data_IF_256178285781
#
_entry.id   IF_256178285781
#
_cell.length_a   1.000
_cell.length_b   1.000
_cell.length_c   1.000
_cell.angle_alpha   90.00
_cell.angle_beta   90.00
_cell.angle_gamma   90.00
#
_symmetry.space_group_name_H-M   'P 1'
#
loop_
_entity.id
_entity.type
_entity.pdbx_description
1 polymer ?
#
# COMPACT_ATOMS: atom_id res chain seq x y z
N UNK A 1 -82.08 30.58 -29.23
CA UNK A 1 -82.10 30.52 -27.70
C UNK A 1 -81.33 29.41 -27.01
N UNK A 2 -80.11 29.22 -26.60
CA UNK A 2 -79.46 28.03 -26.19
C UNK A 2 -78.89 28.20 -24.75
N UNK A 3 -79.87 27.31 -23.92
CA UNK A 3 -79.56 26.63 -22.49
C UNK A 3 -78.33 26.89 -22.27
N UNK A 4 -77.34 27.67 -21.56
CA UNK A 4 -76.13 26.69 -21.58
C UNK A 4 -76.56 26.23 -20.26
N UNK A 5 -76.45 24.87 -20.06
CA UNK A 5 -76.67 24.00 -18.49
C UNK A 5 -75.25 24.54 -17.63
N UNK A 6 -75.42 25.22 -16.54
CA UNK A 6 -74.54 25.35 -15.78
C UNK A 6 -74.19 23.83 -14.76
N UNK A 7 -73.45 23.52 -14.71
CA UNK A 7 -72.69 22.52 -14.00
C UNK A 7 -72.19 22.47 -12.73
N UNK A 8 -72.98 22.27 -11.76
CA UNK A 8 -72.57 22.79 -10.10
C UNK A 8 -71.08 22.12 -10.45
N UNK A 9 -70.26 22.45 -9.86
CA UNK A 9 -69.18 22.49 -9.09
C UNK A 9 -69.23 21.44 -8.04
N UNK A 10 -68.62 20.64 -7.90
CA UNK A 10 -68.60 19.36 -6.78
C UNK A 10 -67.03 19.48 -6.13
N UNK A 11 -66.86 20.21 -5.06
CA UNK A 11 -65.52 20.14 -4.99
C UNK A 11 -64.96 18.84 -4.23
N UNK A 12 -65.82 17.86 -4.25
CA UNK A 12 -65.21 16.26 -3.54
C UNK A 12 -64.96 15.79 -4.61
N UNK A 13 -65.52 15.32 -5.50
CA UNK A 13 -65.60 15.11 -6.94
C UNK A 13 -64.09 15.55 -7.16
N UNK A 14 -63.48 16.83 -7.10
CA UNK A 14 -62.34 17.56 -7.57
C UNK A 14 -61.23 16.66 -6.64
N UNK A 15 -61.85 16.55 -5.71
CA UNK A 15 -60.69 16.16 -4.58
C UNK A 15 -60.24 14.45 -4.31
N UNK A 16 -61.15 13.74 -5.15
CA UNK A 16 -60.72 12.46 -5.25
C UNK A 16 -59.77 12.43 -6.81
N UNK A 17 -59.75 13.44 -7.68
CA UNK A 17 -59.15 12.71 -8.92
C UNK A 17 -57.61 13.53 -8.41
N UNK A 18 -57.37 14.20 -7.26
CA UNK A 18 -55.82 14.73 -7.19
C UNK A 18 -54.93 13.45 -6.04
N UNK A 19 -55.96 12.79 -5.49
CA UNK A 19 -55.00 11.99 -4.70
C UNK A 19 -54.26 10.20 -4.85
N UNK A 20 -53.27 10.79 -5.91
CA UNK A 20 -52.28 9.42 -5.98
C UNK A 20 -51.68 8.99 -5.02
N UNK A 21 -51.71 8.11 -4.06
CA UNK A 21 -50.74 7.68 -2.87
C UNK A 21 -49.60 8.00 -3.37
N UNK A 22 -48.50 8.20 -2.69
CA UNK A 22 -47.46 7.81 -3.11
C UNK A 22 -46.80 6.73 -3.08
N UNK A 23 -46.10 6.96 -4.05
CA UNK A 23 -45.93 5.30 -4.80
C UNK A 23 -44.70 4.47 -3.22
N UNK A 24 -44.85 3.55 -2.73
CA UNK A 24 -44.52 2.95 -2.22
C UNK A 24 -42.49 3.34 -2.59
N UNK A 25 -41.80 3.68 -2.42
CA UNK A 25 -40.45 4.02 -1.91
C UNK A 25 -40.14 2.65 -1.55
N UNK A 26 -39.88 1.56 -2.49
CA UNK A 26 -39.22 0.60 -2.20
C UNK A 26 -37.89 1.17 -2.43
N UNK A 27 -37.31 0.79 -1.01
CA UNK A 27 -35.83 0.99 -0.68
C UNK A 27 -35.10 0.76 -1.72
N UNK A 28 -34.05 1.86 -2.42
CA UNK A 28 -32.67 1.01 -2.95
C UNK A 28 -32.11 -0.19 -2.59
N UNK A 29 -32.33 -1.10 -3.53
CA UNK A 29 -31.14 -2.11 -2.84
C UNK A 29 -29.87 -1.34 -2.53
N UNK A 30 -29.95 -2.23 -1.59
CA UNK A 30 -28.22 -1.55 -0.46
C UNK A 30 -27.49 -1.59 -2.04
N UNK A 31 -26.47 -0.30 -2.06
CA UNK A 31 -25.53 -0.57 -3.17
C UNK A 31 -24.32 -1.73 -2.44
N UNK A 32 -24.57 -3.14 -3.46
CA UNK A 32 -23.50 -3.69 -3.51
C UNK A 32 -22.51 -2.68 -3.26
N UNK A 33 -21.42 -2.93 -2.04
CA UNK A 33 -20.42 -1.83 -2.11
C UNK A 33 -19.32 -2.60 -2.61
N UNK A 34 -19.09 -1.98 -4.47
CA UNK A 34 -18.15 -2.73 -5.07
C UNK A 34 -16.63 -1.42 -4.84
N UNK A 35 -15.16 -2.05 -4.05
CA UNK A 35 -14.23 -1.75 -4.32
C UNK A 35 -13.09 -2.52 -5.65
N UNK A 36 -12.84 -1.65 -6.61
CA UNK A 36 -11.79 -2.19 -7.29
C UNK A 36 -10.47 -1.34 -6.59
N UNK A 37 -9.71 -2.62 -6.26
CA UNK A 37 -8.39 -2.82 -5.35
C UNK A 37 -7.26 -1.56 -6.17
N UNK A 38 -7.17 -1.42 -7.41
CA UNK A 38 -5.91 -0.86 -8.14
C UNK A 38 -6.68 0.48 -8.31
N UNK A 39 -7.67 1.24 -7.77
CA UNK A 39 -8.07 2.23 -7.19
C UNK A 39 -8.01 2.82 -5.61
N UNK A 40 -7.58 1.96 -5.22
CA UNK A 40 -7.40 2.13 -4.17
C UNK A 40 -6.25 2.96 -3.20
N UNK A 41 -5.81 3.94 -2.77
CA UNK A 41 -4.90 4.82 -2.25
C UNK A 41 -4.19 4.00 -1.65
N UNK A 42 -2.63 4.24 -1.89
CA UNK A 42 -1.86 3.95 -1.31
C UNK A 42 -1.30 4.93 -0.01
N UNK A 43 -1.00 4.79 0.80
CA UNK A 43 -0.57 5.15 2.14
C UNK A 43 0.57 6.30 1.91
N UNK A 44 1.54 5.67 1.18
CA UNK A 44 2.57 6.06 0.51
C UNK A 44 2.75 6.01 -0.99
N UNK A 45 2.57 7.45 -1.63
CA UNK A 45 2.26 7.03 -2.90
C UNK A 45 4.02 7.54 -3.64
N UNK A 46 4.36 8.07 -2.78
CA UNK A 46 5.93 8.52 -3.35
C UNK A 46 6.81 7.55 -3.77
N UNK A 47 7.61 7.34 -5.03
CA UNK A 47 8.72 7.19 -5.63
C UNK A 47 10.08 7.21 -5.01
N UNK A 48 10.29 8.21 -4.23
CA UNK A 48 10.97 8.99 -3.91
C UNK A 48 10.98 9.49 -2.20
N UNK A 49 11.72 8.37 -1.24
CA UNK A 49 11.54 8.56 0.09
C UNK A 49 12.93 8.94 0.58
N UNK A 50 12.49 10.04 1.97
CA UNK A 50 13.93 10.17 2.54
C UNK A 50 14.49 9.22 3.19
N UNK A 51 16.54 9.15 3.27
CA UNK A 51 17.28 8.42 3.95
C UNK A 51 16.69 8.14 5.26
N UNK A 52 16.52 6.58 5.78
CA UNK A 52 15.74 6.90 7.48
C UNK A 52 16.95 6.92 8.34
N UNK A 53 18.43 7.42 7.55
CA UNK A 53 19.87 7.98 8.52
C UNK A 53 19.43 9.22 8.86
N UNK A 54 19.22 9.73 10.03
CA UNK A 54 18.58 11.07 10.23
C UNK A 54 19.14 12.58 10.65
N UNK A 55 20.84 12.18 9.88
CA UNK A 55 21.53 13.05 9.50
C UNK A 55 21.80 12.93 8.13
N UNK A 56 20.88 12.29 7.08
CA UNK A 56 21.13 12.00 5.52
C UNK A 56 19.59 12.79 4.94
N UNK A 57 20.08 13.88 4.32
CA UNK A 57 18.91 14.60 3.19
C UNK A 57 18.41 14.29 2.15
N UNK A 58 19.88 13.06 1.76
CA UNK A 58 19.33 12.30 0.39
C UNK A 58 18.14 11.46 0.56
N UNK A 59 17.05 11.93 -0.77
CA UNK A 59 15.79 11.51 -1.16
C UNK A 59 16.55 10.13 -2.36
N UNK A 60 15.79 8.65 -1.52
CA UNK A 60 15.99 7.36 -2.54
C UNK A 60 15.17 7.24 -3.17
N UNK A 61 15.55 6.69 -4.40
CA UNK A 61 14.46 5.99 -5.28
C UNK A 61 14.27 4.43 -4.73
N UNK A 62 12.81 4.67 -4.33
CA UNK A 62 12.57 3.11 -3.49
C UNK A 62 12.06 2.77 -4.95
N UNK A 63 11.85 2.41 -6.34
CA UNK A 63 11.41 1.36 -6.96
C UNK A 63 13.02 0.62 -7.30
N UNK A 64 14.25 1.34 -6.71
CA UNK A 64 15.08 0.39 -6.98
C UNK A 64 15.83 0.06 -6.22
N UNK A 65 15.72 -1.22 -5.34
CA UNK A 65 16.96 -1.59 -4.52
C UNK A 65 18.14 -1.97 -4.47
N UNK A 66 18.58 -1.76 -5.52
CA UNK A 66 19.96 -1.97 -5.54
C UNK A 66 20.38 0.25 -5.58
N UNK A 67 19.71 1.05 -5.86
CA UNK A 67 20.14 2.32 -5.46
C UNK A 67 20.22 2.48 -3.80
N UNK A 68 19.25 2.13 -3.49
CA UNK A 68 18.71 2.28 -1.72
C UNK A 68 20.21 1.18 -1.40
N UNK A 69 20.49 -0.15 -1.89
CA UNK A 69 21.50 -0.66 -1.25
C UNK A 69 22.91 0.02 -1.42
N UNK A 70 23.13 0.31 -2.33
CA UNK A 70 24.60 1.35 -2.66
C UNK A 70 24.23 2.55 -2.29
N UNK A 71 23.28 3.00 -1.81
CA UNK A 71 23.33 4.34 -0.71
C UNK A 71 23.53 4.17 0.51
N UNK A 72 22.85 3.11 1.28
CA UNK A 72 22.76 2.94 2.20
C UNK A 72 24.63 2.38 2.70
N UNK A 73 24.83 1.33 1.94
CA UNK A 73 26.29 0.76 2.09
C UNK A 73 27.21 2.07 2.14
N UNK A 74 27.49 2.63 0.78
CA UNK A 74 28.45 3.98 0.78
C UNK A 74 28.41 5.17 1.71
N UNK A 75 27.71 5.22 1.91
CA UNK A 75 27.17 6.62 2.90
C UNK A 75 26.95 5.89 4.08
N UNK A 76 26.51 4.94 4.65
CA UNK A 76 26.36 4.54 5.72
C UNK A 76 27.16 3.92 6.59
N UNK A 77 26.69 2.58 6.12
CA UNK A 77 27.70 1.42 6.98
C UNK A 77 29.21 1.46 6.29
N UNK A 78 29.49 2.08 5.25
CA UNK A 78 30.82 2.18 5.63
C UNK A 78 31.29 3.24 6.29
N UNK A 79 30.85 4.04 6.86
CA UNK A 79 31.50 5.24 7.93
C UNK A 79 31.58 4.34 9.18
N UNK A 80 30.05 3.30 9.78
CA UNK A 80 30.73 1.96 10.36
C UNK A 80 31.54 1.39 10.68
N UNK A 81 31.93 1.20 9.44
CA UNK A 81 33.30 -0.12 9.24
C UNK A 81 34.81 0.95 8.87
N UNK A 82 34.71 2.07 9.43
CA UNK A 82 35.75 2.53 9.92
C UNK A 82 36.71 1.27 11.09
N UNK A 83 35.89 0.58 11.91
CA UNK A 83 36.67 -0.79 11.90
C UNK A 83 36.72 -1.83 10.89
N UNK A 84 36.65 -1.73 10.00
CA UNK A 84 37.22 -2.69 9.33
C UNK A 84 38.31 -3.00 7.89
N UNK A 85 39.60 -3.50 8.66
CA UNK A 85 40.58 -3.67 8.38
C UNK A 85 40.59 -4.06 6.44
N UNK A 86 40.11 -2.99 5.84
CA UNK A 86 40.44 -3.25 4.46
C UNK A 86 42.01 -2.61 3.75
N UNK A 87 42.69 -3.83 3.29
CA UNK A 87 43.71 -2.82 2.56
C UNK A 87 43.56 -1.66 2.16
N UNK A 88 44.26 -0.43 2.02
CA UNK A 88 44.67 0.49 1.53
C UNK A 88 44.98 0.17 0.55
N UNK A 89 44.83 0.41 -0.71
CA UNK A 89 45.90 0.29 -1.73
C UNK A 89 46.68 -0.63 -2.39
N UNK A 90 46.28 -1.32 -3.73
CA UNK A 90 47.13 -1.81 -4.59
C UNK A 90 47.95 -1.05 -5.29
N UNK A 91 48.99 -0.66 -4.56
CA UNK A 91 50.20 0.12 -5.92
C UNK A 91 51.11 -1.43 -6.48
N UNK A 92 50.94 -1.19 -7.28
CA UNK A 92 51.85 -2.31 -8.30
C UNK A 92 53.10 -2.06 -7.93
N UNK A 93 53.43 -3.44 -7.17
CA UNK A 93 54.24 -4.16 -6.86
C UNK A 93 54.52 -6.06 -6.77
N UNK A 94 55.68 -5.80 -7.12
CA UNK A 94 55.74 -7.82 -7.54
C UNK A 94 55.58 -8.27 -6.57
N UNK A 95 55.26 -9.78 -7.22
CA UNK A 95 55.36 -11.16 -6.65
C UNK A 95 55.53 -11.42 -4.96
N UNK A 96 54.22 -11.67 -4.44
CA UNK A 96 54.28 -13.52 -4.00
C UNK A 96 53.01 -13.73 -3.34
N UNK A 97 53.08 -15.24 -3.90
CA UNK A 97 51.96 -15.86 -4.16
C UNK A 97 51.80 -17.08 -2.53
N UNK A 98 51.16 -16.71 -1.75
CA UNK A 98 50.86 -17.72 -0.51
C UNK A 98 49.97 -16.87 0.54
N UNK A 99 49.08 -16.39 0.29
CA UNK A 99 47.88 -16.33 1.50
C UNK A 99 46.85 -16.88 1.23
N UNK A 100 46.08 -17.69 2.12
CA UNK A 100 44.75 -18.41 1.83
C UNK A 100 44.09 -17.82 2.10
N UNK A 101 42.85 -17.65 0.96
CA UNK A 101 41.46 -16.61 0.94
C UNK A 101 40.66 -17.34 2.40
N UNK A 102 40.84 -17.13 3.26
CA UNK A 102 40.06 -17.18 4.64
C UNK A 102 38.13 -16.50 3.84
N UNK A 103 37.72 -17.22 3.79
CA UNK A 103 36.71 -16.77 3.42
C UNK A 103 35.76 -16.33 4.57
N UNK A 104 36.16 -14.85 5.10
CA UNK A 104 35.62 -14.90 6.47
C UNK A 104 33.67 -14.40 6.08
N UNK A 105 33.22 -15.72 6.53
CA UNK A 105 31.68 -15.56 6.66
C UNK A 105 30.77 -14.24 7.19
N UNK A 106 30.69 -13.04 5.98
CA UNK A 106 29.85 -11.87 5.93
C UNK A 106 28.56 -12.30 6.09
N UNK A 107 28.35 -13.13 8.00
CA UNK A 107 27.03 -13.06 8.66
C UNK A 107 27.11 -11.20 9.63
N UNK A 108 26.95 -10.30 8.65
CA UNK A 108 27.03 -9.39 9.37
C UNK A 108 25.83 -8.45 9.35
N UNK A 109 24.96 -8.73 10.77
CA UNK A 109 23.72 -8.53 10.67
C UNK A 109 23.88 -7.01 10.31
N UNK A 110 22.67 -6.56 9.90
CA UNK A 110 22.39 -5.03 9.73
C UNK A 110 21.67 -4.46 10.33
N UNK A 111 21.74 -3.32 11.68
CA UNK A 111 20.61 -2.50 12.18
C UNK A 111 19.99 -1.55 10.83
N UNK A 112 18.54 -1.52 11.47
CA UNK A 112 18.48 0.14 11.08
C UNK A 112 18.47 1.19 11.47
N UNK A 113 18.98 1.54 10.34
CA UNK A 113 19.64 3.31 11.07
C UNK A 113 18.41 4.83 11.77
N UNK A 114 16.95 3.95 11.70
CA UNK A 114 16.08 5.05 12.07
C UNK A 114 16.74 5.20 13.70
N UNK A 115 16.72 6.13 14.39
CA UNK A 115 17.11 6.22 16.23
C UNK A 115 16.05 5.47 16.74
N UNK A 116 15.26 5.28 16.37
CA UNK A 116 13.33 4.60 17.19
C UNK A 116 13.26 3.28 16.58
N UNK A 117 13.91 2.63 16.02
CA UNK A 117 14.33 1.39 15.14
C UNK A 117 14.86 0.50 15.15
N UNK A 118 15.20 -0.73 16.77
CA UNK A 118 15.80 -1.49 17.00
C UNK A 118 15.69 -2.54 16.12
N UNK A 119 15.25 -2.35 15.41
CA UNK A 119 15.43 -3.67 14.23
C UNK A 119 17.08 -4.17 13.73
N UNK A 120 17.08 -5.36 13.61
CA UNK A 120 18.42 -5.91 12.89
C UNK A 120 17.66 -7.27 12.02
N UNK A 121 18.60 -7.31 10.79
CA UNK A 121 18.30 -7.91 10.12
C UNK A 121 19.36 -8.69 9.44
N UNK A 122 18.96 -9.77 8.83
CA UNK A 122 20.53 -10.68 8.31
C UNK A 122 21.37 -10.17 7.33
N UNK A 123 20.73 -9.36 5.96
CA UNK A 123 21.03 -9.06 4.68
C UNK A 123 20.52 -7.71 4.64
N UNK A 124 21.28 -6.88 3.29
CA UNK A 124 21.08 -6.11 2.55
C UNK A 124 19.37 -5.94 2.30
N UNK A 125 18.70 -6.73 1.29
CA UNK A 125 17.90 -7.52 0.73
C UNK A 125 16.05 -7.26 1.90
N UNK A 126 16.43 -7.81 3.23
CA UNK A 126 15.81 -7.89 4.19
C UNK A 126 15.88 -6.67 4.70
N UNK A 127 16.83 -5.52 5.38
CA UNK A 127 16.84 -4.37 5.11
C UNK A 127 16.14 -3.44 4.39
N UNK A 128 16.34 -3.68 3.37
CA UNK A 128 15.11 -2.75 2.16
C UNK A 128 13.71 -3.45 2.49
N UNK A 129 13.64 -4.03 2.52
CA UNK A 129 12.18 -4.86 2.69
C UNK A 129 11.47 -4.16 4.01
N UNK A 130 12.46 -4.14 4.76
CA UNK A 130 12.24 -3.74 6.18
C UNK A 130 11.80 -2.48 6.27
N UNK A 131 12.59 -1.52 5.74
CA UNK A 131 12.49 0.17 5.40
C UNK A 131 11.03 0.18 4.80
N UNK A 132 11.39 -0.47 3.78
CA UNK A 132 9.50 -0.29 2.99
C UNK A 132 8.54 -0.15 3.02
N UNK A 133 8.07 -1.19 4.29
CA UNK A 133 7.28 -1.43 4.69
C UNK A 133 7.17 -1.03 6.26
N UNK A 134 7.93 -1.13 6.86
CA UNK A 134 8.10 -0.16 8.56
C UNK A 134 7.92 1.58 8.10
N UNK A 135 8.52 1.88 7.61
CA UNK A 135 9.26 3.49 7.83
C UNK A 135 8.80 3.83 6.11
N UNK A 136 9.09 3.51 5.37
CA UNK A 136 8.39 4.55 3.82
C UNK A 136 6.59 3.89 3.80
N UNK A 137 6.23 2.56 4.20
CA UNK A 137 4.94 2.00 4.01
C UNK A 137 4.40 2.01 2.53
N UNK A 138 4.97 1.53 1.46
CA UNK A 138 5.17 1.55 0.61
C UNK A 138 4.01 0.53 -0.43
N UNK A 139 3.68 -0.53 0.55
CA UNK A 139 2.69 -1.48 0.40
C UNK A 139 1.51 -1.60 1.25
N UNK A 140 1.53 -0.53 1.95
CA UNK A 140 0.33 -0.40 2.84
C UNK A 140 -0.83 0.42 1.84
N UNK A 141 -1.91 -0.23 1.97
CA UNK A 141 -3.66 0.84 1.58
C UNK A 141 -3.92 0.78 2.98
N UNK A 142 -5.41 2.26 2.55
CA UNK A 142 -6.11 2.48 3.36
C UNK A 142 -7.36 1.47 2.89
N UNK A 143 -7.87 0.82 3.21
CA UNK A 143 -9.19 0.25 3.09
C UNK A 143 -10.17 1.09 2.96
N UNK A 144 -11.20 1.42 1.85
CA UNK A 144 -11.92 2.51 1.53
C UNK A 144 -13.63 2.07 2.64
N UNK A 145 -13.38 0.94 3.28
CA UNK A 145 -14.57 0.18 3.86
C UNK A 145 -14.91 0.83 4.99
N UNK A 146 -13.71 0.65 5.84
CA UNK A 146 -13.13 0.81 7.53
C UNK A 146 -12.17 1.67 7.40
N UNK A 147 -11.46 2.29 6.47
CA UNK A 147 -10.10 2.99 6.66
C UNK A 147 -9.25 2.23 7.58
N UNK A 148 -8.89 1.11 7.93
CA UNK A 148 -7.95 0.43 8.34
C UNK A 148 -6.84 0.18 7.10
N UNK A 149 -5.87 0.64 8.32
CA UNK A 149 -4.49 0.11 7.20
C UNK A 149 -3.71 -1.31 6.93
N UNK A 150 -3.71 -1.41 5.89
CA UNK A 150 -3.62 -3.04 5.39
C UNK A 150 -2.33 -3.24 4.32
N UNK A 151 -1.12 -4.19 4.96
CA UNK A 151 -0.27 -4.49 4.37
C UNK A 151 -0.15 -5.50 3.38
N UNK A 152 0.70 -5.86 2.30
CA UNK A 152 0.86 -6.86 1.53
C UNK A 152 0.11 -6.50 -0.25
N UNK A 153 0.29 -5.20 -0.52
CA UNK A 153 -0.09 -5.04 -1.56
C UNK A 153 -1.69 -4.81 -1.90
N UNK A 154 -2.01 -5.29 -2.95
CA UNK A 154 -3.17 -5.38 -3.35
C UNK A 154 -4.03 -6.77 -2.94
N UNK A 155 -2.98 -7.94 -2.39
CA UNK A 155 -3.49 -9.10 -2.36
C UNK A 155 -3.39 -8.77 -1.03
N UNK A 156 -3.01 -8.33 -0.28
CA UNK A 156 -3.07 -8.30 1.49
C UNK A 156 -4.73 -7.97 1.58
N UNK A 157 -5.20 -6.64 1.14
CA UNK A 157 -6.29 -5.55 1.04
C UNK A 157 -7.14 -6.48 0.23
N UNK A 158 -7.01 -7.34 -0.54
CA UNK A 158 -8.50 -8.08 -1.24
C UNK A 158 -8.63 -9.22 0.20
N UNK A 159 -7.32 -10.00 0.55
CA UNK A 159 -8.02 -10.60 1.54
C UNK A 159 -8.78 -9.85 2.74
N UNK A 160 -8.29 -9.08 2.96
CA UNK A 160 -8.85 -8.09 4.28
C UNK A 160 -10.09 -7.66 3.97
N UNK A 161 -10.53 -7.43 2.58
CA UNK A 161 -11.78 -7.43 2.31
C UNK A 161 -12.44 -8.81 2.09
N UNK A 162 -12.03 -9.63 1.52
CA UNK A 162 -12.49 -11.13 1.87
C UNK A 162 -13.24 -11.38 3.53
N UNK A 163 -12.38 -10.86 4.12
CA UNK A 163 -12.44 -11.78 5.81
C UNK A 163 -13.72 -10.68 6.62
N UNK A 164 -13.12 -9.51 6.21
CA UNK A 164 -13.89 -8.47 6.87
C UNK A 164 -14.78 -7.62 6.52
N UNK A 165 -15.32 -7.88 5.30
CA UNK A 165 -16.08 -7.52 4.60
C UNK A 165 -16.82 -8.21 3.77
N UNK A 166 -17.44 -9.25 4.29
CA UNK A 166 -17.87 -10.55 3.81
C UNK A 166 -19.54 -9.77 2.74
N UNK A 167 -19.99 -8.68 2.50
CA UNK A 167 -20.79 -8.22 1.60
C UNK A 167 -20.70 -7.00 0.29
N UNK A 168 -18.76 -6.90 0.51
CA UNK A 168 -17.92 -5.75 -0.12
C UNK A 168 -17.74 -6.86 -1.44
N UNK A 169 -18.19 -6.54 -2.74
CA UNK A 169 -17.71 -6.81 -4.26
C UNK A 169 -16.05 -6.56 -4.13
N UNK A 170 -14.59 -7.77 -4.70
CA UNK A 170 -13.72 -6.87 -4.91
C UNK A 170 -13.37 -6.68 -6.40
N UNK A 171 -13.15 -5.59 -7.18
CA UNK A 171 -12.71 -6.43 -7.99
C UNK A 171 -11.32 -5.89 -8.55
N UNK A 172 -10.59 -6.19 -9.69
CA UNK A 172 -9.58 -5.47 -10.26
C UNK A 172 -9.84 -5.43 -11.85
N UNK A 173 -9.17 -4.00 -12.36
CA UNK A 173 -9.61 -3.70 -13.81
C UNK A 173 -11.14 -3.50 -14.33
N UNK A 174 -11.72 -3.39 -13.37
CA UNK A 174 -13.55 -3.25 -12.97
C UNK A 174 -13.91 -5.14 -13.31
N UNK A 175 -13.32 -5.94 -13.12
CA UNK A 175 -13.58 -7.01 -13.20
C UNK A 175 -13.32 -7.67 -11.50
N UNK A 176 -14.80 -8.35 -11.52
CA UNK A 176 -15.02 -9.28 -10.19
C UNK A 176 -13.69 -10.52 -10.04
N UNK A 177 -13.57 -10.20 -8.90
CA UNK A 177 -12.60 -11.45 -8.30
C UNK A 177 -12.94 -12.18 -7.53
N UNK A 178 -13.26 -13.55 -7.86
CA UNK A 178 -13.61 -14.37 -6.76
C UNK A 178 -12.79 -14.75 -5.66
N UNK A 179 -12.99 -15.12 -4.38
CA UNK A 179 -12.44 -15.58 -3.43
C UNK A 179 -11.04 -16.73 -4.08
N UNK A 180 -10.21 -17.23 -4.15
CA UNK A 180 -9.47 -18.42 -4.51
C UNK A 180 -9.66 -19.15 -2.63
N UNK A 181 -10.27 -20.04 -3.44
CA UNK A 181 -10.60 -21.28 -2.04
C UNK A 181 -9.23 -21.43 -2.39
N UNK A 182 -8.36 -21.84 -1.16
CA UNK A 182 -6.47 -22.37 -1.06
C UNK A 182 -7.65 -23.61 -0.32
N UNK A 183 -7.65 -24.86 -2.27
CA UNK A 183 -7.67 -26.41 -1.10
C UNK A 183 -6.19 -26.36 -0.56
N UNK A 184 -6.82 -27.07 0.45
CA UNK A 184 -5.65 -27.75 2.02
C UNK A 184 -4.53 -28.95 0.93
#
# INVERSE_FOLDING_TARGET
MNQLRTQRFDPVRDAIATFTPPAKILAPPQPNTTIDVRHVSLINPFMHNPCISPLCEELIDTGNPIAFTLHMHLKHYHELADRCHHPRGVSRGDADDSETEDDDDREGTMPCLDPKCESVVADEQRLYDHIKDVHWKLDMHACPACEQVVGGHETGLMKHIWTDHAGVQVLSGGCPISKVEDEE
#
